data_IF_505220159786
#
_entry.id   IF_505220159786
#
_cell.length_a   1.000
_cell.length_b   1.000
_cell.length_c   1.000
_cell.angle_alpha   90.00
_cell.angle_beta   90.00
_cell.angle_gamma   90.00
#
_symmetry.space_group_name_H-M   'P 1'
#
loop_
_entity.id
_entity.type
_entity.pdbx_description
1 polymer ?
#
# COMPACT_ATOMS: atom_id res chain seq x y z
N UNK A 1 17.80 54.25 -6.12
CA UNK A 1 18.96 53.67 -6.63
C UNK A 1 20.07 53.50 -5.46
N UNK A 2 19.74 52.04 -5.29
CA UNK A 2 21.46 51.63 -5.00
C UNK A 2 21.39 49.88 -4.04
N UNK A 3 20.14 49.21 -4.32
CA UNK A 3 19.68 47.96 -3.48
C UNK A 3 19.67 46.64 -4.93
N UNK A 4 19.27 46.76 -5.82
CA UNK A 4 19.20 46.15 -7.11
C UNK A 4 20.46 45.40 -7.66
N UNK A 5 21.87 45.95 -7.44
CA UNK A 5 22.85 45.63 -8.46
C UNK A 5 23.77 44.37 -7.48
N UNK A 6 23.43 44.39 -6.36
CA UNK A 6 24.27 42.93 -5.87
C UNK A 6 23.21 41.52 -5.86
N UNK A 7 22.13 41.84 -6.44
CA UNK A 7 21.57 39.97 -6.92
C UNK A 7 21.44 39.49 -8.31
N UNK A 8 22.15 40.80 -9.03
CA UNK A 8 22.83 40.04 -10.78
C UNK A 8 23.75 39.49 -10.03
N UNK A 9 24.76 39.77 -9.18
CA UNK A 9 26.15 39.64 -9.36
C UNK A 9 25.74 38.21 -8.98
N UNK A 10 25.27 38.01 -7.84
CA UNK A 10 24.98 36.74 -7.44
C UNK A 10 24.81 35.65 -8.28
N UNK A 11 23.91 36.09 -9.34
CA UNK A 11 23.40 34.47 -10.13
C UNK A 11 24.87 34.11 -11.61
N UNK A 12 25.82 34.91 -11.08
CA UNK A 12 26.77 34.71 -12.36
C UNK A 12 27.61 33.65 -11.62
N UNK A 13 28.08 33.88 -10.47
CA UNK A 13 28.35 32.94 -9.64
C UNK A 13 28.28 31.51 -9.89
N UNK A 14 26.94 30.88 -10.03
CA UNK A 14 27.01 29.58 -10.47
C UNK A 14 27.10 29.29 -12.09
N UNK A 15 27.00 29.49 -12.86
CA UNK A 15 27.04 29.39 -14.21
C UNK A 15 28.93 29.41 -14.31
N UNK A 16 29.55 30.28 -14.31
CA UNK A 16 31.00 30.02 -14.50
C UNK A 16 31.29 28.42 -13.40
N UNK A 17 30.76 28.24 -12.71
CA UNK A 17 30.95 27.03 -12.14
C UNK A 17 30.59 25.67 -13.13
N UNK A 18 29.61 25.76 -13.91
CA UNK A 18 29.06 24.75 -14.58
C UNK A 18 29.96 24.85 -15.76
N UNK A 19 30.11 26.14 -16.45
CA UNK A 19 31.04 25.90 -17.21
C UNK A 19 32.66 25.65 -17.24
N UNK A 20 32.75 24.92 -16.05
CA UNK A 20 34.30 25.18 -16.19
C UNK A 20 34.36 23.78 -15.61
N UNK A 21 33.51 22.45 -15.81
CA UNK A 21 34.23 21.46 -15.68
C UNK A 21 35.29 21.13 -16.33
N UNK A 22 36.26 21.21 -16.58
CA UNK A 22 37.59 20.55 -16.85
C UNK A 22 37.99 19.12 -16.76
N UNK A 23 36.96 18.43 -16.82
CA UNK A 23 37.13 16.61 -16.21
C UNK A 23 37.71 16.35 -18.01
N UNK A 24 38.90 16.37 -18.18
CA UNK A 24 39.18 15.51 -19.29
C UNK A 24 38.91 14.06 -19.03
N UNK A 25 37.98 13.62 -19.92
CA UNK A 25 38.20 12.18 -19.58
C UNK A 25 39.20 11.24 -20.12
N UNK A 26 40.31 11.30 -19.27
CA UNK A 26 41.36 10.05 -20.04
C UNK A 26 41.39 8.83 -20.18
N UNK A 27 40.26 8.44 -21.30
CA UNK A 27 40.02 7.14 -21.03
C UNK A 27 41.64 6.40 -21.97
N UNK A 28 42.12 5.93 -20.61
CA UNK A 28 43.12 5.19 -21.11
C UNK A 28 42.51 3.50 -21.77
N UNK A 29 43.22 3.18 -23.02
CA UNK A 29 42.79 2.19 -23.72
C UNK A 29 43.13 1.16 -22.81
N UNK A 30 42.32 -0.21 -22.21
CA UNK A 30 42.21 -1.52 -21.16
C UNK A 30 42.63 -2.01 -22.32
N UNK A 31 43.70 -2.41 -22.75
CA UNK A 31 44.29 -3.38 -23.98
C UNK A 31 43.14 -4.83 -23.96
N UNK A 32 42.08 -5.12 -24.02
CA UNK A 32 41.84 -6.88 -23.77
C UNK A 32 42.72 -7.64 -23.77
N UNK A 33 43.24 -8.71 -23.28
CA UNK A 33 43.60 -9.85 -23.19
C UNK A 33 42.43 -10.47 -23.15
N UNK A 34 41.35 -10.79 -24.33
CA UNK A 34 40.83 -11.46 -24.10
C UNK A 34 42.01 -12.96 -24.69
N UNK A 35 42.19 -13.54 -23.86
CA UNK A 35 42.16 -15.59 -23.85
C UNK A 35 40.76 -15.07 -24.13
N UNK A 36 40.62 -15.61 -25.09
CA UNK A 36 39.21 -16.61 -24.85
C UNK A 36 39.20 -17.90 -24.42
N UNK A 37 38.76 -18.14 -22.91
CA UNK A 37 38.84 -19.49 -22.19
C UNK A 37 37.10 -19.82 -22.89
N UNK A 38 36.53 -19.71 -24.14
CA UNK A 38 36.30 -21.02 -24.58
C UNK A 38 36.33 -22.39 -24.19
N UNK A 39 34.98 -22.95 -22.96
CA UNK A 39 35.31 -24.14 -22.68
C UNK A 39 35.11 -24.79 -23.62
N UNK A 40 35.86 -25.38 -24.42
CA UNK A 40 35.86 -26.48 -25.41
C UNK A 40 34.95 -27.13 -24.47
N UNK A 41 33.36 -27.84 -25.77
CA UNK A 41 32.98 -28.88 -25.07
C UNK A 41 34.37 -30.16 -25.33
N UNK A 42 34.68 -30.52 -24.53
CA UNK A 42 34.99 -31.78 -24.98
C UNK A 42 34.19 -33.18 -24.76
N UNK A 43 34.40 -33.75 -25.56
CA UNK A 43 33.38 -35.10 -25.56
C UNK A 43 34.01 -35.92 -24.56
N UNK A 44 33.79 -35.70 -23.24
CA UNK A 44 33.92 -36.73 -21.81
C UNK A 44 33.41 -37.49 -21.87
N UNK A 45 32.84 -38.54 -22.73
CA UNK A 45 31.90 -39.31 -22.59
C UNK A 45 33.21 -40.66 -22.90
N UNK A 46 33.47 -40.92 -21.94
CA UNK A 46 34.60 -42.24 -21.86
C UNK A 46 34.02 -43.03 -20.91
N UNK A 47 33.55 -44.32 -21.87
CA UNK A 47 32.75 -45.57 -21.62
C UNK A 47 33.38 -46.06 -21.08
N UNK A 48 35.53 -46.41 -20.50
CA UNK A 48 35.84 -46.79 -19.69
C UNK A 48 35.16 -46.66 -18.37
N UNK A 49 34.37 -45.43 -17.59
CA UNK A 49 33.84 -45.26 -16.67
C UNK A 49 32.38 -46.11 -16.23
N UNK A 50 31.64 -46.34 -17.10
CA UNK A 50 30.62 -46.48 -17.19
C UNK A 50 29.93 -47.73 -15.95
N UNK A 51 31.14 -48.76 -16.12
CA UNK A 51 31.43 -50.06 -15.66
C UNK A 51 32.16 -50.25 -14.52
N UNK A 52 32.39 -48.85 -13.65
CA UNK A 52 33.58 -49.07 -12.58
C UNK A 52 32.40 -48.39 -11.75
N UNK A 53 32.19 -49.68 -10.68
CA UNK A 53 31.01 -49.65 -9.53
C UNK A 53 31.23 -48.40 -8.86
N UNK A 54 32.72 -48.00 -8.66
CA UNK A 54 32.98 -46.70 -7.52
C UNK A 54 32.40 -45.50 -7.96
N UNK A 55 32.59 -45.52 -9.95
CA UNK A 55 31.87 -44.31 -10.53
C UNK A 55 30.39 -44.24 -10.38
N UNK A 56 30.06 -45.51 -10.60
CA UNK A 56 28.32 -45.65 -10.50
C UNK A 56 28.07 -45.19 -8.94
N UNK A 57 28.64 -45.43 -8.19
CA UNK A 57 27.96 -45.16 -6.79
C UNK A 57 28.37 -43.32 -6.66
N UNK A 58 29.29 -42.90 -7.01
CA UNK A 58 29.87 -41.59 -7.38
C UNK A 58 28.57 -40.65 -8.41
N UNK A 59 28.40 -41.14 -8.76
CA UNK A 59 27.02 -41.10 -10.31
C UNK A 59 26.31 -40.89 -9.55
N UNK A 60 25.46 -42.11 -8.53
CA UNK A 60 24.35 -42.38 -8.04
C UNK A 60 23.94 -41.25 -6.73
N UNK A 61 24.97 -40.86 -6.08
CA UNK A 61 25.13 -40.06 -4.82
C UNK A 61 24.98 -38.45 -5.32
N UNK A 62 25.68 -37.80 -6.08
CA UNK A 62 25.70 -36.65 -6.52
C UNK A 62 24.38 -36.42 -7.53
N UNK A 63 23.77 -37.48 -8.12
CA UNK A 63 22.14 -37.16 -8.73
C UNK A 63 21.16 -37.23 -7.82
N UNK A 64 21.85 -37.91 -6.79
CA UNK A 64 20.61 -37.71 -5.24
C UNK A 64 20.44 -36.11 -4.89
N UNK A 65 21.79 -35.99 -4.61
CA UNK A 65 22.31 -34.64 -3.93
C UNK A 65 21.72 -33.94 -4.66
N UNK A 66 21.73 -33.65 -5.87
CA UNK A 66 21.24 -32.78 -7.55
C UNK A 66 19.90 -32.93 -7.58
N UNK A 67 19.39 -34.00 -7.71
CA UNK A 67 17.70 -33.70 -7.35
C UNK A 67 16.89 -33.16 -6.13
N UNK A 68 17.72 -33.57 -4.99
CA UNK A 68 16.94 -32.90 -3.86
C UNK A 68 17.35 -30.94 -4.31
N UNK A 69 18.53 -30.46 -4.00
CA UNK A 69 18.72 -29.51 -4.76
C UNK A 69 17.45 -28.64 -5.36
N UNK A 70 17.53 -29.30 -6.69
CA UNK A 70 16.62 -29.23 -7.81
C UNK A 70 14.99 -29.13 -7.73
N UNK A 71 14.48 -30.22 -6.35
CA UNK A 71 13.47 -29.58 -5.67
C UNK A 71 12.90 -28.22 -4.90
N UNK A 72 14.35 -28.06 -3.99
CA UNK A 72 14.61 -27.08 -2.99
C UNK A 72 14.21 -25.93 -3.86
N UNK A 73 15.33 -25.59 -5.09
CA UNK A 73 15.11 -24.83 -6.07
C UNK A 73 13.85 -24.62 -6.35
N UNK A 74 13.20 -25.32 -6.87
CA UNK A 74 12.08 -25.23 -7.53
C UNK A 74 10.69 -24.55 -6.45
N UNK A 75 10.94 -25.01 -4.94
CA UNK A 75 9.88 -24.29 -4.26
C UNK A 75 10.12 -22.99 -3.97
N UNK A 76 11.65 -23.02 -3.51
CA UNK A 76 12.61 -21.76 -3.48
C UNK A 76 11.33 -20.67 -4.45
N UNK A 77 11.62 -21.09 -6.18
CA UNK A 77 11.42 -20.31 -6.75
C UNK A 77 9.67 -20.37 -7.25
N UNK A 78 8.88 -20.86 -6.79
CA UNK A 78 7.78 -20.73 -6.37
C UNK A 78 7.20 -19.93 -5.64
N UNK A 79 7.88 -20.03 -4.69
CA UNK A 79 7.52 -19.29 -3.75
C UNK A 79 7.58 -17.87 -3.66
N UNK A 80 8.83 -17.43 -4.30
CA UNK A 80 9.33 -16.38 -4.57
C UNK A 80 8.64 -15.69 -5.58
N UNK A 81 8.27 -16.29 -6.89
CA UNK A 81 6.97 -15.93 -8.12
C UNK A 81 5.91 -15.62 -7.12
N UNK A 82 5.30 -16.50 -6.64
CA UNK A 82 3.94 -15.62 -5.56
C UNK A 82 4.32 -14.14 -4.82
N UNK A 83 5.34 -14.49 -4.21
CA UNK A 83 5.39 -13.10 -3.40
C UNK A 83 5.63 -11.63 -4.23
N UNK A 84 6.31 -12.03 -5.58
CA UNK A 84 6.11 -10.98 -6.59
C UNK A 84 5.20 -10.68 -7.27
N UNK A 85 4.06 -12.02 -7.42
CA UNK A 85 2.65 -11.38 -7.92
C UNK A 85 1.50 -11.02 -7.37
N UNK A 86 2.05 -10.88 -5.94
CA UNK A 86 1.20 -10.49 -4.42
C UNK A 86 1.57 -8.93 -4.27
N UNK A 87 3.00 -8.59 -4.50
CA UNK A 87 3.45 -7.60 -4.39
C UNK A 87 3.49 -6.58 -5.85
N UNK A 88 3.14 -7.22 -6.76
CA UNK A 88 2.71 -6.43 -8.04
C UNK A 88 1.74 -6.00 -7.96
N UNK A 89 0.76 -7.10 -7.62
CA UNK A 89 -0.77 -6.64 -7.86
C UNK A 89 -1.13 -5.39 -6.35
N UNK A 90 -0.22 -5.13 -5.57
CA UNK A 90 -0.44 -4.30 -4.41
C UNK A 90 0.11 -3.23 -5.00
N UNK A 91 1.33 -3.15 -5.84
CA UNK A 91 1.86 -1.54 -6.67
C UNK A 91 0.82 -1.78 -7.68
N UNK A 92 0.71 -2.56 -8.27
CA UNK A 92 -0.52 -1.52 -9.36
C UNK A 92 -2.16 -1.11 -8.93
N UNK A 93 -2.44 -1.79 -7.76
CA UNK A 93 -3.85 -1.25 -7.16
C UNK A 93 -2.98 0.25 -6.71
N UNK A 94 -2.05 0.52 -5.94
CA UNK A 94 -0.99 1.97 -5.34
C UNK A 94 -1.03 2.58 -6.40
N UNK A 95 -0.95 2.13 -7.75
CA UNK A 95 -0.79 3.13 -9.55
C UNK A 95 -2.26 3.73 -9.48
N UNK A 96 -2.67 2.64 -9.56
CA UNK A 96 -4.38 3.16 -10.30
C UNK A 96 -4.79 3.93 -9.33
N UNK A 97 -4.78 3.88 -8.29
CA UNK A 97 -5.66 4.44 -7.37
C UNK A 97 -4.71 6.47 -7.19
N UNK A 98 -3.16 5.62 -6.68
CA UNK A 98 -2.49 7.63 -7.50
C UNK A 98 -3.72 8.25 -8.39
N UNK A 99 -3.08 7.10 -9.62
CA UNK A 99 -3.66 7.82 -11.01
C UNK A 99 -5.10 8.60 -10.76
N UNK A 100 -6.28 8.09 -10.09
CA UNK A 100 -7.41 8.02 -9.96
C UNK A 100 -7.23 9.51 -9.14
N UNK A 101 -6.52 9.80 -8.38
CA UNK A 101 -6.42 11.03 -7.59
C UNK A 101 -5.52 11.95 -8.43
N UNK A 102 -4.75 11.85 -8.93
CA UNK A 102 -3.75 12.58 -9.96
C UNK A 102 -4.75 13.33 -11.23
N UNK A 103 -4.91 12.35 -12.28
CA UNK A 103 -6.36 12.37 -12.80
C UNK A 103 -6.92 13.85 -12.98
N UNK A 104 -8.02 14.06 -12.07
CA UNK A 104 -8.58 15.00 -11.63
C UNK A 104 -7.89 16.25 -11.14
N UNK A 105 -6.81 15.98 -10.76
CA UNK A 105 -5.94 17.10 -10.40
C UNK A 105 -5.08 17.81 -11.34
N UNK A 106 -4.46 16.92 -12.28
CA UNK A 106 -3.99 17.65 -13.42
C UNK A 106 -4.91 18.39 -14.45
N UNK A 107 -6.26 17.65 -14.56
CA UNK A 107 -7.49 18.22 -15.70
C UNK A 107 -7.59 19.66 -14.88
N UNK A 108 -7.43 19.53 -13.12
CA UNK A 108 -7.86 20.50 -12.68
C UNK A 108 -6.54 21.84 -13.26
N UNK A 109 -5.74 21.73 -13.18
CA UNK A 109 -4.27 22.32 -13.29
C UNK A 109 -4.39 23.09 -14.72
N UNK A 110 -4.83 22.17 -15.68
CA UNK A 110 -4.68 22.28 -16.63
C UNK A 110 -6.07 23.10 -17.21
N UNK A 111 -7.12 22.83 -16.60
CA UNK A 111 -8.08 23.78 -16.70
C UNK A 111 -8.08 25.35 -16.23
N UNK A 112 -7.30 25.35 -15.01
CA UNK A 112 -6.58 26.74 -14.27
C UNK A 112 -5.42 27.14 -15.40
N UNK A 113 -5.00 26.70 -15.54
CA UNK A 113 -4.13 27.11 -16.70
C UNK A 113 -4.33 27.43 -18.04
N UNK A 114 -4.92 26.91 -19.15
CA UNK A 114 -5.86 27.54 -19.92
C UNK A 114 -7.13 28.25 -19.99
N UNK A 115 -7.16 28.69 -18.55
CA UNK A 115 -8.08 29.79 -18.05
C UNK A 115 -7.11 31.15 -17.91
N UNK A 116 -5.65 30.87 -17.41
CA UNK A 116 -4.28 32.09 -17.18
C UNK A 116 -3.39 31.94 -18.17
N UNK A 117 -3.76 31.34 -19.16
CA UNK A 117 -2.76 31.51 -20.44
C UNK A 117 -3.24 32.43 -21.35
N UNK A 118 -4.00 32.75 -21.55
CA UNK A 118 -4.22 34.16 -22.42
C UNK A 118 -5.01 35.38 -21.93
N UNK A 119 -3.76 36.32 -21.50
CA UNK A 119 -4.29 37.73 -20.96
C UNK A 119 -3.50 38.24 -19.69
N UNK A 120 -2.73 38.60 -19.47
CA UNK A 120 -1.94 39.55 -19.28
C UNK A 120 -0.38 40.14 -18.41
N UNK A 121 -0.03 41.24 -19.41
CA UNK A 121 1.53 40.62 -19.59
C UNK A 121 2.61 40.66 -18.30
N UNK A 122 3.37 39.70 -17.99
CA UNK A 122 5.01 40.17 -18.19
C UNK A 122 5.87 40.44 -17.53
N UNK A 123 4.88 40.98 -16.03
CA UNK A 123 6.30 41.68 -15.03
C UNK A 123 5.35 41.43 -13.87
N UNK A 124 4.47 40.44 -13.24
CA UNK A 124 3.98 40.65 -12.00
C UNK A 124 4.17 38.79 -11.60
N UNK A 125 5.16 37.82 -12.25
CA UNK A 125 5.16 37.06 -11.86
C UNK A 125 6.39 36.66 -10.78
N UNK A 126 7.06 37.08 -10.62
CA UNK A 126 8.25 36.96 -10.13
C UNK A 126 8.13 37.03 -8.02
N UNK A 127 7.20 36.97 -7.58
CA UNK A 127 6.83 37.38 -6.31
C UNK A 127 5.85 36.35 -5.76
N UNK A 128 4.89 35.88 -6.79
CA UNK A 128 4.09 34.65 -6.01
C UNK A 128 4.60 33.62 -6.46
N UNK A 129 5.81 33.22 -7.14
CA UNK A 129 6.47 31.50 -7.64
C UNK A 129 6.63 31.00 -6.33
N UNK A 130 7.60 31.63 -5.06
CA UNK A 130 8.10 31.31 -3.89
C UNK A 130 7.10 30.67 -3.39
N UNK A 131 6.26 31.61 -2.68
CA UNK A 131 5.14 30.73 -1.85
C UNK A 131 4.18 29.72 -2.33
N UNK A 132 3.75 29.48 -3.76
CA UNK A 132 3.37 28.20 -4.28
C UNK A 132 4.31 27.84 -3.86
N UNK A 133 5.40 27.65 -4.69
CA UNK A 133 6.37 25.95 -4.34
C UNK A 133 6.41 25.54 -3.08
N UNK A 134 6.17 26.41 -2.12
CA UNK A 134 6.57 26.10 -0.50
C UNK A 134 5.05 25.05 -0.24
N UNK A 135 3.97 25.85 -0.70
CA UNK A 135 2.74 25.15 -0.21
C UNK A 135 2.67 24.16 -0.95
N UNK A 136 2.37 23.71 -2.17
CA UNK A 136 2.89 22.64 -2.79
C UNK A 136 3.03 21.00 -2.35
N UNK A 137 4.85 21.77 -2.14
CA UNK A 137 5.55 20.61 -1.23
C UNK A 137 4.69 20.39 0.02
N UNK A 138 4.18 21.16 0.80
CA UNK A 138 3.55 20.58 1.61
C UNK A 138 2.03 19.73 1.70
N UNK A 139 1.82 20.11 0.13
CA UNK A 139 0.18 19.56 0.21
C UNK A 139 0.50 18.16 -0.28
N UNK A 140 1.67 18.05 -0.74
CA UNK A 140 1.90 16.46 -1.77
C UNK A 140 2.20 15.93 0.05
N UNK A 141 3.19 16.41 0.95
CA UNK A 141 3.10 15.66 1.98
C UNK A 141 2.35 15.15 2.55
N UNK A 142 1.45 16.42 2.83
CA UNK A 142 0.18 16.08 3.53
C UNK A 142 -0.99 14.68 2.84
N UNK A 143 -0.70 14.89 1.71
CA UNK A 143 -1.45 14.18 0.87
C UNK A 143 -0.78 12.64 1.30
N UNK A 144 0.36 12.52 0.94
CA UNK A 144 1.15 11.02 1.32
C UNK A 144 0.55 10.46 2.71
N UNK A 145 0.39 11.24 4.38
CA UNK A 145 0.38 11.51 5.33
C UNK A 145 -1.26 10.58 5.26
N UNK A 146 -2.14 11.84 4.68
CA UNK A 146 -3.87 11.14 4.42
C UNK A 146 -3.73 10.02 3.84
N UNK A 147 -3.47 9.85 3.09
CA UNK A 147 -3.27 8.74 2.40
C UNK A 147 -2.48 7.12 3.51
N UNK A 148 -1.72 7.06 3.68
CA UNK A 148 -0.64 6.16 4.58
C UNK A 148 -1.75 6.03 6.14
N UNK A 149 -2.04 7.17 6.25
CA UNK A 149 -3.49 6.76 7.53
C UNK A 149 -4.76 6.20 7.00
N UNK A 150 -5.16 6.50 5.71
CA UNK A 150 -6.21 5.96 5.13
C UNK A 150 -5.58 4.36 4.94
N UNK A 151 -4.68 3.65 4.87
CA UNK A 151 -4.79 2.38 4.53
C UNK A 151 -4.30 1.61 5.63
N UNK A 152 -3.75 2.32 6.50
CA UNK A 152 -4.30 1.96 8.47
C UNK A 152 -5.48 2.12 8.51
N UNK A 153 -6.17 2.66 8.58
CA UNK A 153 -7.53 2.79 8.79
C UNK A 153 -8.50 1.33 8.28
N UNK A 154 -8.50 1.41 7.01
CA UNK A 154 -8.48 0.12 5.92
C UNK A 154 -8.02 -0.78 6.49
N UNK A 155 -7.10 -1.16 6.87
CA UNK A 155 -6.29 -2.68 7.64
C UNK A 155 -7.34 -3.31 8.70
N UNK A 156 -7.19 -1.71 9.36
CA UNK A 156 -7.57 -2.12 10.94
C UNK A 156 -8.93 -2.65 11.39
N UNK A 157 -10.02 -1.53 10.12
CA UNK A 157 -11.38 -2.37 9.90
C UNK A 157 -11.47 -3.11 9.01
N UNK A 158 -11.33 -3.16 7.88
CA UNK A 158 -11.13 -4.66 7.37
C UNK A 158 -10.79 -5.91 8.06
N UNK A 159 -9.58 -6.50 8.46
CA UNK A 159 -9.64 -7.46 8.93
C UNK A 159 -10.70 -7.81 10.29
N UNK A 160 -11.02 -6.46 11.32
CA UNK A 160 -12.28 -6.72 12.41
C UNK A 160 -13.29 -6.53 11.37
N UNK A 161 -13.92 -6.27 10.55
CA UNK A 161 -14.96 -6.98 9.45
C UNK A 161 -14.96 -8.24 9.49
N UNK A 162 -13.49 -8.55 9.03
CA UNK A 162 -13.24 -10.00 8.53
C UNK A 162 -13.64 -11.00 9.53
N UNK A 163 -12.98 -10.48 10.75
CA UNK A 163 -13.34 -11.91 12.15
C UNK A 163 -14.31 -11.17 12.35
N UNK A 164 -15.07 -10.62 12.31
CA UNK A 164 -16.80 -10.64 12.98
C UNK A 164 -17.72 -11.49 12.27
N UNK A 165 -17.46 -11.44 10.67
CA UNK A 165 -17.88 -12.17 9.57
C UNK A 165 -17.72 -13.38 9.85
N UNK A 166 -16.27 -14.25 10.30
CA UNK A 166 -15.27 -15.57 10.60
C UNK A 166 -15.90 -16.25 11.59
N UNK A 167 -16.43 -15.63 12.86
CA UNK A 167 -17.33 -15.66 14.37
C UNK A 167 -18.43 -15.79 13.52
N UNK A 168 -19.25 -15.29 13.49
CA UNK A 168 -20.81 -15.62 12.23
C UNK A 168 -20.41 -16.80 11.62
N UNK A 169 -20.08 -16.77 10.49
CA UNK A 169 -20.07 -18.36 9.99
C UNK A 169 -19.47 -19.41 10.54
N UNK A 170 -18.70 -19.38 11.56
CA UNK A 170 -18.31 -20.69 12.49
C UNK A 170 -19.57 -20.90 13.41
N UNK A 171 -20.27 -20.11 13.59
CA UNK A 171 -21.76 -20.29 14.41
C UNK A 171 -22.66 -20.75 13.90
N UNK A 172 -22.86 -19.98 12.71
CA UNK A 172 -24.19 -20.83 11.69
C UNK A 172 -23.38 -22.23 11.17
N UNK A 173 -22.28 -21.94 10.51
CA UNK A 173 -21.48 -23.93 10.59
C UNK A 173 -21.42 -24.96 11.92
N UNK A 174 -21.77 -24.17 12.94
CA UNK A 174 -22.02 -25.26 14.09
C UNK A 174 -23.21 -25.62 14.48
N UNK A 175 -24.28 -24.44 14.06
CA UNK A 175 -25.56 -24.83 14.10
C UNK A 175 -26.07 -25.48 13.00
N UNK A 176 -25.54 -25.22 12.04
CA UNK A 176 -26.20 -25.98 10.97
C UNK A 176 -26.00 -27.61 11.05
N UNK A 177 -24.77 -27.81 12.13
CA UNK A 177 -24.50 -29.42 12.54
C UNK A 177 -25.32 -29.89 13.95
N UNK A 178 -25.80 -28.86 14.17
CA UNK A 178 -27.19 -29.04 15.38
C UNK A 178 -25.62 -29.14 16.46
N UNK A 179 -24.64 -28.65 16.48
CA UNK A 179 -23.50 -29.03 17.37
C UNK A 179 -24.66 -27.76 19.01
N UNK A 180 -25.02 -26.62 18.35
CA UNK A 180 -25.44 -25.11 19.30
C UNK A 180 -26.25 -26.05 20.59
N UNK A 181 -26.86 -27.42 20.51
CA UNK A 181 -27.57 -27.97 21.21
C UNK A 181 -26.59 -28.59 22.46
N UNK A 182 -25.56 -29.13 22.12
CA UNK A 182 -24.67 -29.85 23.32
C UNK A 182 -24.22 -28.18 24.11
N UNK A 183 -24.55 -27.13 23.82
CA UNK A 183 -24.52 -26.00 24.60
C UNK A 183 -25.78 -25.53 25.40
N UNK A 184 -25.65 -25.32 26.77
CA UNK A 184 -26.77 -24.61 27.21
C UNK A 184 -26.33 -23.30 26.94
N UNK A 185 -25.36 -22.39 26.87
CA UNK A 185 -25.36 -20.97 26.48
C UNK A 185 -25.04 -20.83 24.89
N UNK A 186 -25.10 -20.22 24.61
CA UNK A 186 -24.92 -19.61 23.27
C UNK A 186 -23.32 -19.82 22.86
N UNK A 187 -23.46 -19.89 21.69
CA UNK A 187 -21.86 -20.39 21.09
C UNK A 187 -21.31 -19.42 20.74
N UNK A 188 -21.68 -17.98 20.89
CA UNK A 188 -20.94 -17.01 20.93
C UNK A 188 -20.51 -16.30 22.35
N UNK A 189 -20.45 -17.22 23.32
CA UNK A 189 -19.80 -16.92 24.54
C UNK A 189 -18.70 -17.84 24.47
N UNK A 190 -18.42 -18.82 23.51
CA UNK A 190 -16.95 -19.61 23.30
C UNK A 190 -16.37 -18.54 22.08
N UNK A 191 -17.03 -18.35 21.28
CA UNK A 191 -16.52 -18.40 19.70
C UNK A 191 -16.75 -16.58 19.55
N UNK A 192 -15.22 -16.16 19.47
CA UNK A 192 -15.03 -14.88 19.46
C UNK A 192 -14.18 -14.59 18.23
N UNK A 193 -13.45 -13.07 17.89
CA UNK A 193 -12.60 -12.68 16.81
C UNK A 193 -11.51 -13.53 17.16
N UNK A 194 -10.92 -13.99 18.41
CA UNK A 194 -9.88 -14.30 18.94
C UNK A 194 -9.16 -16.07 18.40
N UNK A 195 -10.55 -16.88 18.44
CA UNK A 195 -10.61 -17.78 18.41
C UNK A 195 -11.42 -18.98 17.03
N UNK A 196 -11.87 -17.85 16.66
CA UNK A 196 -13.11 -18.74 15.45
C UNK A 196 -12.28 -19.10 14.63
N UNK A 197 -10.77 -18.62 14.02
CA UNK A 197 -9.90 -19.49 13.26
C UNK A 197 -9.11 -20.61 13.85
N UNK A 198 -9.15 -20.67 15.09
CA UNK A 198 -8.61 -22.06 16.18
C UNK A 198 -9.30 -23.02 16.07
N UNK A 199 -9.38 -24.36 14.93
CA UNK A 199 -9.99 -25.23 14.65
C UNK A 199 -9.71 -26.49 16.01
N UNK A 200 -8.28 -26.30 16.51
CA UNK A 200 -8.10 -27.72 17.65
C UNK A 200 -8.51 -26.79 18.90
N UNK A 201 -9.26 -25.46 18.77
CA UNK A 201 -9.82 -24.66 20.31
C UNK A 201 -11.53 -25.13 20.11
N UNK A 202 -12.05 -24.90 19.10
CA UNK A 202 -13.28 -25.04 18.70
C UNK A 202 -13.23 -27.10 18.53
N UNK A 203 -12.56 -27.47 18.17
CA UNK A 203 -12.54 -29.17 18.35
C UNK A 203 -12.68 -29.10 19.99
N UNK A 204 -11.55 -29.19 20.92
CA UNK A 204 -11.67 -29.50 21.70
C UNK A 204 -13.04 -29.16 22.80
N UNK A 205 -13.84 -27.77 22.82
CA UNK A 205 -14.80 -27.43 23.21
C UNK A 205 -15.99 -28.46 23.02
N UNK A 206 -15.90 -28.63 21.47
CA UNK A 206 -17.00 -29.82 21.35
C UNK A 206 -17.03 -30.57 21.71
N UNK A 207 -15.70 -31.19 21.36
CA UNK A 207 -15.34 -32.87 21.97
C UNK A 207 -15.88 -32.84 23.66
N UNK A 208 -15.34 -31.96 24.43
CA UNK A 208 -15.85 -32.28 26.02
C UNK A 208 -16.75 -31.77 26.04
N UNK A 209 -17.49 -31.22 25.54
CA UNK A 209 -19.22 -30.90 25.98
C UNK A 209 -20.03 -32.05 25.25
N UNK A 210 -19.47 -32.85 24.17
CA UNK A 210 -19.92 -34.06 23.61
C UNK A 210 -19.89 -35.08 24.42
N UNK A 211 -18.47 -35.35 25.50
CA UNK A 211 -18.34 -36.39 26.60
C UNK A 211 -19.37 -35.98 27.46
N UNK A 212 -19.44 -34.74 28.18
CA UNK A 212 -20.41 -34.24 29.14
C UNK A 212 -21.63 -34.48 29.28
N UNK A 213 -21.98 -34.43 27.90
CA UNK A 213 -23.48 -34.56 27.19
C UNK A 213 -24.46 -35.60 27.05
N UNK A 214 -23.07 -36.58 25.72
CA UNK A 214 -23.79 -37.64 25.12
C UNK A 214 -23.21 -39.01 26.11
N UNK A 215 -22.08 -38.59 26.67
CA UNK A 215 -20.86 -40.20 27.93
C UNK A 215 -21.47 -39.99 29.26
N UNK A 216 -22.92 -40.44 29.34
CA UNK A 216 -23.38 -40.28 30.80
C UNK A 216 -22.73 -41.84 31.41
N UNK A 217 -22.08 -41.44 32.77
CA UNK A 217 -21.96 -42.86 33.67
C UNK A 217 -23.25 -43.54 33.92
N UNK A 218 -23.06 -44.98 33.69
CA UNK A 218 -24.32 -45.58 34.34
C UNK A 218 -23.96 -46.83 34.93
N UNK A 219 -24.62 -47.02 35.94
CA UNK A 219 -24.29 -48.69 35.96
C UNK A 219 -23.84 -49.48 35.05
N UNK A 220 -22.74 -50.10 35.15
CA UNK A 220 -22.49 -51.13 33.75
C UNK A 220 -21.74 -50.31 32.72
N UNK A 221 -21.53 -48.94 32.64
CA UNK A 221 -19.97 -48.64 31.59
C UNK A 221 -21.06 -46.78 31.43
N UNK A 222 -20.63 -46.57 30.19
CA UNK A 222 -21.23 -45.52 29.46
C UNK A 222 -22.28 -45.82 28.93
N UNK A 223 -23.20 -44.99 29.08
CA UNK A 223 -24.53 -45.00 27.82
C UNK A 223 -24.23 -43.63 27.19
N UNK A 224 -25.38 -43.87 26.35
CA UNK A 224 -24.95 -42.85 25.22
C UNK A 224 -26.81 -41.92 25.37
N UNK A 225 -27.41 -41.13 26.22
CA UNK A 225 -28.39 -40.61 26.07
C UNK A 225 -28.88 -40.50 24.58
N UNK A 226 -29.97 -41.20 24.31
CA UNK A 226 -30.85 -40.83 22.95
C UNK A 226 -31.46 -39.59 22.65
N UNK A 227 -30.24 -38.53 22.64
CA UNK A 227 -30.67 -37.52 22.42
C UNK A 227 -30.48 -37.28 20.89
N UNK A 228 -31.31 -36.66 19.70
CA UNK A 228 -31.14 -36.16 18.25
C UNK A 228 -29.25 -35.24 18.06
N UNK A 229 -28.62 -35.02 18.87
CA UNK A 229 -27.18 -34.23 18.39
C UNK A 229 -26.21 -35.80 19.04
N UNK A 230 -26.48 -36.51 19.96
CA UNK A 230 -25.85 -37.82 20.36
C UNK A 230 -25.59 -38.46 19.10
N UNK A 231 -26.81 -39.07 18.84
CA UNK A 231 -27.01 -39.86 17.47
C UNK A 231 -26.68 -39.55 16.32
N UNK A 232 -26.82 -38.00 15.90
CA UNK A 232 -26.29 -37.65 14.76
C UNK A 232 -24.60 -37.84 14.65
N UNK A 233 -23.93 -37.29 15.58
CA UNK A 233 -22.59 -37.46 15.88
C UNK A 233 -22.00 -38.44 15.74
N UNK A 234 -23.04 -39.58 16.42
CA UNK A 234 -21.97 -40.99 15.93
C UNK A 234 -22.40 -41.34 14.70
N UNK A 235 -23.87 -40.96 14.30
CA UNK A 235 -23.55 -41.33 12.57
C UNK A 235 -22.69 -40.99 12.11
N UNK A 236 -22.02 -39.41 11.86
CA UNK A 236 -20.41 -38.96 11.23
C UNK A 236 -19.54 -39.85 11.26
N UNK A 237 -19.56 -40.64 12.25
CA UNK A 237 -18.27 -42.30 12.14
C UNK A 237 -18.77 -43.37 11.32
N UNK A 238 -19.87 -43.55 10.94
CA UNK A 238 -20.55 -44.34 9.72
C UNK A 238 -19.55 -43.90 8.17
N UNK A 239 -18.44 -44.34 7.65
CA UNK A 239 -18.13 -43.83 6.75
C UNK A 239 -18.38 -45.03 5.88
N UNK A 240 -19.22 -44.31 4.92
CA UNK A 240 -20.02 -45.19 3.74
C UNK A 240 -18.69 -45.86 3.23
N UNK A 241 -18.70 -47.35 2.61
CA UNK A 241 -18.10 -47.49 2.27
C UNK A 241 -17.93 -49.58 2.34
N UNK A 242 -17.21 -50.38 1.33
CA UNK A 242 -17.65 -51.68 1.79
C UNK A 242 -16.77 -52.30 3.30
N UNK A 243 -15.94 -51.79 3.82
CA UNK A 243 -15.30 -51.51 4.77
C UNK A 243 -15.57 -50.94 5.62
N UNK A 244 -16.75 -51.07 6.85
CA UNK A 244 -16.82 -50.45 8.03
C UNK A 244 -15.74 -50.15 8.55
N UNK A 245 -14.72 -49.47 8.71
CA UNK A 245 -13.69 -48.42 9.83
C UNK A 245 -14.67 -47.65 10.07
N UNK A 246 -14.99 -48.35 11.41
CA UNK A 246 -15.91 -47.76 12.60
C UNK A 246 -14.56 -46.24 13.11
N UNK A 247 -14.90 -44.70 12.67
CA UNK A 247 -14.09 -43.61 12.70
C UNK A 247 -14.44 -43.28 14.27
N UNK A 248 -13.20 -43.54 15.22
CA UNK A 248 -13.17 -43.39 16.41
C UNK A 248 -14.38 -41.51 16.56
N UNK A 249 -15.62 -41.65 17.47
CA UNK A 249 -16.32 -39.95 17.09
C UNK A 249 -15.81 -38.50 17.19
N UNK A 250 -14.52 -38.60 17.99
CA UNK A 250 -13.56 -37.61 18.02
C UNK A 250 -13.13 -37.30 16.90
N UNK A 251 -12.40 -38.12 15.77
CA UNK A 251 -12.13 -38.15 14.75
C UNK A 251 -13.26 -37.75 13.59
N UNK A 252 -14.37 -37.96 13.54
CA UNK A 252 -15.32 -37.13 12.93
C UNK A 252 -15.73 -36.06 13.19
N UNK A 253 -15.90 -35.87 14.67
CA UNK A 253 -16.12 -34.58 15.46
C UNK A 253 -14.83 -33.33 14.63
N UNK A 254 -14.05 -33.86 15.00
CA UNK A 254 -12.41 -33.19 14.25
C UNK A 254 -12.64 -32.91 12.59
N UNK A 255 -13.15 -33.60 11.94
CA UNK A 255 -12.85 -33.62 10.11
C UNK A 255 -14.52 -32.39 10.16
N UNK A 256 -15.70 -32.69 10.86
CA UNK A 256 -16.58 -31.21 10.77
C UNK A 256 -16.15 -29.75 11.31
N UNK A 257 -15.63 -29.72 12.11
CA UNK A 257 -15.00 -28.52 12.85
C UNK A 257 -13.95 -28.11 11.72
N UNK A 258 -13.23 -28.74 11.66
CA UNK A 258 -12.35 -28.12 10.50
C UNK A 258 -12.89 -27.71 9.15
N UNK A 259 -13.86 -29.11 8.82
CA UNK A 259 -14.10 -27.96 7.89
C UNK A 259 -15.15 -26.67 8.01
N UNK A 260 -16.12 -26.08 8.81
CA UNK A 260 -16.57 -25.24 9.34
C UNK A 260 -15.46 -24.20 9.03
N UNK A 261 -14.68 -24.69 9.81
CA UNK A 261 -13.51 -23.39 10.24
C UNK A 261 -12.87 -23.38 9.13
N UNK A 262 -12.46 -24.11 8.25
CA UNK A 262 -11.93 -23.68 6.80
C UNK A 262 -13.13 -22.98 6.05
N UNK A 263 -13.87 -23.78 5.93
CA UNK A 263 -15.10 -22.27 5.47
C UNK A 263 -15.32 -21.08 5.73
N UNK A 264 -15.56 -21.09 6.72
CA UNK A 264 -15.88 -19.57 7.79
C UNK A 264 -14.02 -18.40 7.62
N UNK A 265 -13.01 -19.48 7.55
CA UNK A 265 -11.88 -18.29 7.44
C UNK A 265 -11.72 -17.88 5.94
N UNK A 266 -12.18 -18.61 4.56
CA UNK A 266 -12.46 -18.43 3.44
C UNK A 266 -13.35 -17.33 3.22
N UNK A 267 -14.44 -17.05 4.11
CA UNK A 267 -15.22 -16.16 4.31
C UNK A 267 -14.21 -15.16 4.71
N UNK A 268 -14.18 -14.41 5.77
CA UNK A 268 -13.82 -14.28 6.53
C UNK A 268 -12.33 -13.04 5.71
N UNK A 269 -11.56 -14.17 5.03
CA UNK A 269 -10.51 -13.25 4.24
C UNK A 269 -10.99 -12.86 2.63
N UNK A 270 -12.10 -13.03 2.54
CA UNK A 270 -12.86 -12.43 1.31
C UNK A 270 -13.26 -10.84 1.70
N UNK A 271 -14.19 -11.26 3.07
CA UNK A 271 -14.59 -10.40 3.56
C UNK A 271 -13.58 -8.86 4.34
N UNK A 272 -12.87 -9.68 4.73
CA UNK A 272 -11.59 -8.56 5.01
C UNK A 272 -10.86 -7.69 3.43
N UNK A 273 -10.57 -8.57 3.01
CA UNK A 273 -9.94 -7.55 1.80
C UNK A 273 -11.32 -6.75 1.33
N UNK A 274 -12.39 -7.38 0.46
CA UNK A 274 -13.37 -6.17 0.55
C UNK A 274 -13.92 -4.82 1.61
N UNK A 275 -13.79 -5.55 2.59
CA UNK A 275 -13.88 -4.30 3.53
C UNK A 275 -12.82 -2.97 3.58
N UNK A 276 -11.41 -4.08 3.59
CA UNK A 276 -10.19 -3.40 3.15
C UNK A 276 -10.04 -2.39 2.23
N UNK A 277 -10.61 -2.83 1.26
CA UNK A 277 -10.60 -1.79 0.07
C UNK A 277 -11.49 -0.92 -0.29
N UNK A 278 -12.80 -1.07 0.59
CA UNK A 278 -14.07 -0.29 0.93
C UNK A 278 -13.26 0.69 1.86
N UNK A 279 -13.22 0.81 2.80
CA UNK A 279 -12.82 1.69 3.90
C UNK A 279 -11.63 2.41 3.48
N UNK A 280 -10.65 1.59 2.94
CA UNK A 280 -9.65 2.71 2.45
C UNK A 280 -9.83 3.33 1.16
N UNK A 281 -10.81 3.17 0.23
CA UNK A 281 -11.54 4.42 -0.69
C UNK A 281 -12.15 5.53 0.08
N UNK A 282 -13.03 5.07 0.72
CA UNK A 282 -13.96 6.10 1.85
C UNK A 282 -12.92 6.88 2.31
N UNK A 283 -11.97 6.66 3.22
CA UNK A 283 -11.36 7.24 3.89
C UNK A 283 -10.30 8.38 2.94
N UNK A 284 -9.42 7.49 1.66
CA UNK A 284 -8.92 8.82 0.83
C UNK A 284 -9.52 9.72 0.47
N UNK A 285 -10.79 9.22 0.11
CA UNK A 285 -11.78 10.31 -0.36
C UNK A 285 -11.78 11.78 0.59
N UNK A 286 -12.04 10.97 1.98
CA UNK A 286 -12.35 11.89 2.68
C UNK A 286 -11.39 13.21 2.95
N UNK A 287 -9.67 12.16 3.42
CA UNK A 287 -8.87 13.02 3.80
C UNK A 287 -8.05 13.73 2.87
N UNK A 288 -8.44 12.95 1.87
CA UNK A 288 -7.65 14.24 0.41
C UNK A 288 -8.60 15.58 0.31
N UNK A 289 -10.20 15.09 0.35
CA UNK A 289 -11.02 16.38 0.38
C UNK A 289 -10.52 17.33 1.50
N UNK A 290 -10.42 16.85 2.86
CA UNK A 290 -9.97 18.01 3.91
C UNK A 290 -8.87 18.85 3.44
N UNK A 291 -7.71 18.28 2.95
CA UNK A 291 -6.20 18.57 2.41
C UNK A 291 -6.74 19.48 1.61
N UNK A 292 -7.55 19.16 0.56
CA UNK A 292 -7.86 20.33 -0.33
C UNK A 292 -8.63 21.68 0.07
N UNK A 293 -9.42 21.08 1.23
CA UNK A 293 -9.23 22.35 1.31
C UNK A 293 -8.98 23.40 2.44
N UNK A 294 -8.30 22.59 2.89
CA UNK A 294 -7.20 23.31 3.84
C UNK A 294 -6.41 24.15 2.81
N UNK A 295 -5.99 24.02 1.18
CA UNK A 295 -4.85 24.28 0.54
C UNK A 295 -5.57 25.42 -0.16
N UNK A 296 -7.41 25.22 -0.58
CA UNK A 296 -7.69 26.20 -1.03
C UNK A 296 -8.20 27.57 0.22
N UNK A 297 -8.01 27.18 1.39
CA UNK A 297 -8.14 28.61 2.34
C UNK A 297 -6.84 29.07 2.23
N UNK A 298 -5.29 28.80 2.05
CA UNK A 298 -4.06 28.90 2.06
C UNK A 298 -3.92 29.49 0.74
N UNK A 299 -4.07 29.32 -0.42
CA UNK A 299 -4.44 30.00 -1.70
C UNK A 299 -5.10 31.34 -1.92
N UNK A 300 -5.91 31.24 -0.89
CA UNK A 300 -6.87 32.16 -0.62
C UNK A 300 -6.16 33.31 0.05
N UNK A 301 -5.46 32.90 1.30
CA UNK A 301 -4.70 34.36 2.10
C UNK A 301 -4.19 34.45 1.28
N UNK A 302 -3.29 33.70 0.63
CA UNK A 302 -1.94 34.24 -0.14
C UNK A 302 -2.47 35.15 -1.46
N UNK A 303 -3.41 34.80 -1.89
CA UNK A 303 -3.84 35.92 -2.93
C UNK A 303 -4.27 37.23 -2.49
N UNK A 304 -5.00 37.12 -1.11
CA UNK A 304 -5.28 38.03 -0.94
C UNK A 304 -4.38 39.00 -0.07
N UNK A 305 -3.11 38.86 0.15
CA UNK A 305 -1.98 39.16 0.78
C UNK A 305 -1.15 39.76 -0.67
N UNK A 306 -0.96 38.76 -1.86
CA UNK A 306 -0.43 39.62 -2.84
C UNK A 306 -1.10 41.07 -3.61
N UNK A 307 -2.96 40.81 -3.70
CA UNK A 307 -3.56 42.27 -3.37
C UNK A 307 -3.11 43.63 -2.76
N UNK A 308 -2.93 43.21 -1.35
CA UNK A 308 -3.13 43.70 -0.37
C UNK A 308 -1.34 44.92 -1.08
N UNK A 309 -0.31 43.97 -1.02
CA UNK A 309 0.38 44.68 -1.37
C UNK A 309 0.98 45.55 -2.50
N UNK A 310 -0.06 44.91 -4.13
CA UNK A 310 -0.21 45.58 -5.02
C UNK A 310 -1.14 46.57 -4.94
N UNK A 311 -2.12 46.57 -3.88
CA UNK A 311 -2.80 48.03 -3.42
C UNK A 311 -1.75 48.98 -2.94
N UNK A 312 -0.94 48.70 -2.41
CA UNK A 312 -0.01 49.93 -1.36
C UNK A 312 1.02 50.18 -2.31
N UNK A 313 1.89 49.61 -3.42
CA UNK A 313 2.15 49.72 -3.89
C UNK A 313 1.95 50.87 -5.17
N UNK A 314 0.76 50.47 -5.88
CA UNK A 314 -0.17 51.58 -6.78
C UNK A 314 -0.43 53.05 -5.98
N UNK A 315 -0.58 52.57 -4.66
CA UNK A 315 -0.52 54.49 -3.88
C UNK A 315 0.27 54.97 -4.23
N UNK A 316 1.33 53.79 -3.85
CA UNK A 316 2.90 54.73 -3.38
C UNK A 316 3.19 55.32 -4.93
N UNK A 317 2.91 54.57 -6.04
CA UNK A 317 3.03 55.15 -7.49
C UNK A 317 2.10 56.41 -7.87
N UNK A 318 1.19 56.50 -7.56
CA UNK A 318 0.22 57.96 -7.70
C UNK A 318 0.70 58.93 -6.87
N UNK A 319 1.08 58.37 -5.77
CA UNK A 319 1.60 59.51 -4.25
C UNK A 319 3.12 59.81 -5.66
N UNK A 320 3.73 58.60 -5.67
CA UNK A 320 5.08 59.42 -6.52
C UNK A 320 4.91 60.70 -7.54
N UNK A 321 3.89 59.83 -8.75
CA UNK A 321 3.41 60.97 -9.60
C UNK A 321 3.04 62.07 -9.56
N UNK A 322 2.23 62.08 -9.03
CA UNK A 322 1.70 63.27 -8.45
C UNK A 322 2.57 64.45 -7.67
N UNK A 323 3.79 64.02 -6.79
CA UNK A 323 5.07 64.47 -6.04
C UNK A 323 5.82 65.31 -7.29
N UNK A 324 6.30 64.56 -7.99
CA UNK A 324 6.90 64.33 -9.87
C UNK A 324 6.69 65.41 -10.40
N UNK A 325 4.78 65.42 -10.86
CA UNK A 325 4.56 66.50 -11.82
C UNK A 325 4.33 67.68 -10.56
N UNK A 326 4.20 67.75 -9.47
CA UNK A 326 4.39 68.79 -9.17
C UNK A 326 5.83 69.44 -9.10
N UNK A 327 6.63 68.82 -8.75
CA UNK A 327 8.37 69.49 -9.00
C UNK A 327 8.70 69.93 -10.51
N UNK A 328 8.02 69.25 -11.19
CA UNK A 328 8.73 69.25 -12.97
C UNK A 328 7.42 70.54 -13.05
N UNK A 329 6.27 71.05 -12.75
CA UNK A 329 5.38 72.21 -13.03
C UNK A 329 6.26 73.08 -12.25
N UNK A 330 6.87 73.30 -11.06
CA UNK A 330 7.31 74.29 -10.03
C UNK A 330 9.21 74.74 -10.96
N UNK A 331 9.46 73.18 -11.40
CA UNK A 331 11.07 74.00 -12.64
C UNK A 331 10.90 74.50 -13.91
N UNK A 332 9.76 74.62 -14.44
CA UNK A 332 9.45 74.68 -15.57
C UNK A 332 8.97 76.52 -15.50
N UNK A 333 8.44 76.59 -14.18
CA UNK A 333 7.69 78.00 -13.84
C UNK A 333 9.27 78.99 -13.67
N UNK A 334 10.20 78.41 -12.53
CA UNK A 334 11.68 78.81 -12.20
C UNK A 334 12.34 79.21 -13.92
N UNK A 335 12.16 78.59 -14.91
CA UNK A 335 12.87 78.64 -15.69
C UNK A 335 12.42 79.35 -16.96
N UNK A 336 11.18 80.01 -16.71
CA UNK A 336 10.38 81.19 -17.89
C UNK A 336 10.74 82.37 -16.95
N UNK A 337 10.90 82.94 -15.70
CA UNK A 337 11.08 83.97 -15.06
C UNK A 337 12.64 83.61 -14.99
N UNK A 338 13.55 82.85 -14.79
CA UNK A 338 15.25 83.49 -15.80
C UNK A 338 15.04 83.77 -16.67
N UNK A 339 14.10 83.21 -17.91
CA UNK A 339 14.45 84.30 -19.46
C UNK A 339 13.98 85.50 -19.35
N UNK A 340 12.95 85.68 -18.16
CA UNK A 340 12.75 87.85 -18.33
C UNK A 340 13.14 88.14 -17.54
N UNK A 341 14.24 87.93 -16.43
CA UNK A 341 15.24 88.50 -16.32
C UNK A 341 16.47 88.90 -17.15
N UNK A 342 17.26 87.73 -17.44
CA UNK A 342 17.97 88.04 -19.52
C UNK A 342 17.45 88.59 -19.76
#
# INVERSE_FOLDING_TARGET
>A
MKLYYTKILLFCLPLNILAHSKNKLYMKPHTRTTTSRVLSECDIEKSIYDNNPDMKYVKENFDRQTSQRFEEYKERMIKNRQKCKEQCEKDIKQIILKDKIDKPVEEKIEKVCLRCGCGLGGVAASVGVLGTAVVNVWKTAAMDAAIGDAITKGLTEGAAMGATEGVAEVIAGLKALNIDKLFPETLGSFISATNYDKASYIFNIVNMKYKGTCKILVPGGLSNPSNSICDSIQTWSLVQGSNHVNVTTDVAIGKEVVKVVTGAKTIAEKTAKMATENVTKGAIKTNVAEVNATYASCQTAIIASVVAILVIVLVMVIIYLILRYRRKKKMNKKLQYTKLLN
#
